data_IF_752924689551
#
_entry.id   IF_752924689551
#
_cell.length_a   1.000
_cell.length_b   1.000
_cell.length_c   1.000
_cell.angle_alpha   90.00
_cell.angle_beta   90.00
_cell.angle_gamma   90.00
#
_symmetry.space_group_name_H-M   'P 1'
#
loop_
_entity.id
_entity.type
_entity.pdbx_description
1 polymer ?
#
# COMPACT_ATOMS: atom_id res chain seq x y z
N UNK A 1 -30.15 -4.14 -24.60
CA UNK A 1 -28.53 -3.33 -23.98
C UNK A 1 -28.84 -3.53 -22.52
N UNK A 2 -28.43 -4.12 -22.05
CA UNK A 2 -28.68 -4.67 -20.05
C UNK A 2 -27.85 -2.97 -19.98
N UNK A 3 -27.88 -2.37 -18.74
CA UNK A 3 -26.97 -1.43 -18.25
C UNK A 3 -26.63 -2.39 -17.03
N UNK A 4 -24.99 -2.50 -17.06
CA UNK A 4 -24.76 -2.47 -15.75
C UNK A 4 -24.72 -1.51 -14.59
N UNK A 5 -25.12 -2.26 -13.45
CA UNK A 5 -25.07 -0.47 -12.63
C UNK A 5 -23.95 -0.48 -11.93
N UNK A 6 -23.56 0.92 -12.97
CA UNK A 6 -22.45 1.39 -12.05
C UNK A 6 -22.15 1.86 -11.27
N UNK A 7 -23.21 1.56 -9.83
CA UNK A 7 -22.77 0.62 -8.67
C UNK A 7 -22.25 -0.23 -8.13
N UNK A 8 -22.15 -1.08 -8.87
CA UNK A 8 -21.14 -2.27 -8.37
C UNK A 8 -19.42 -1.64 -8.79
N UNK A 9 -19.27 -1.25 -10.38
CA UNK A 9 -18.40 -1.24 -10.35
C UNK A 9 -17.22 0.07 -9.76
N UNK A 10 -18.34 1.06 -9.08
CA UNK A 10 -17.56 2.02 -8.12
C UNK A 10 -17.11 1.17 -6.89
N UNK A 11 -17.93 0.27 -6.70
CA UNK A 11 -17.75 -0.35 -5.17
C UNK A 11 -16.35 -1.27 -4.94
N UNK A 12 -16.26 -1.81 -6.50
CA UNK A 12 -15.32 -3.13 -6.80
C UNK A 12 -13.79 -2.22 -6.75
N UNK A 13 -14.09 -1.22 -7.54
CA UNK A 13 -12.86 0.31 -7.52
C UNK A 13 -12.39 1.02 -5.75
N UNK A 14 -13.07 0.76 -5.58
CA UNK A 14 -13.09 1.50 -4.13
C UNK A 14 -12.27 0.32 -2.87
N UNK A 15 -12.60 -0.85 -3.04
CA UNK A 15 -12.32 -2.24 -2.99
C UNK A 15 -10.86 -2.70 -3.19
N UNK A 16 -10.68 -2.45 -4.08
CA UNK A 16 -9.43 -2.98 -5.40
C UNK A 16 -8.22 -1.73 -4.91
N UNK A 17 -9.10 -0.46 -4.80
CA UNK A 17 -8.15 0.59 -3.66
C UNK A 17 -7.52 0.46 -2.97
N UNK A 18 -8.32 0.30 -1.52
CA UNK A 18 -8.04 -0.45 -0.43
C UNK A 18 -7.40 -1.15 -0.13
N UNK A 19 -7.48 -2.42 -1.02
CA UNK A 19 -6.65 -3.20 -1.12
C UNK A 19 -4.83 -3.22 -1.15
N UNK A 20 -4.81 -2.02 -2.28
CA UNK A 20 -3.73 -1.61 -2.78
C UNK A 20 -3.29 -1.12 -1.97
N UNK A 21 -3.82 0.37 -1.26
CA UNK A 21 -3.12 1.16 -0.16
C UNK A 21 -2.58 0.27 0.96
N UNK A 22 -3.63 -0.76 1.00
CA UNK A 22 -3.27 -1.73 2.51
C UNK A 22 -1.95 -2.44 2.25
N UNK A 23 -1.97 -3.17 0.93
CA UNK A 23 -0.57 -3.35 0.37
C UNK A 23 1.14 -2.76 0.48
N UNK A 24 0.87 -0.93 0.15
CA UNK A 24 1.65 -0.72 -0.22
C UNK A 24 1.73 -0.53 1.65
N UNK A 25 1.12 -0.27 2.58
CA UNK A 25 1.73 -0.15 3.54
C UNK A 25 2.13 -1.39 4.20
N UNK A 26 1.06 -2.70 4.08
CA UNK A 26 2.10 -3.78 4.44
C UNK A 26 3.48 -3.83 3.63
N UNK A 27 3.63 -4.03 2.78
CA UNK A 27 5.36 -4.06 2.31
C UNK A 27 6.27 -2.70 3.10
N UNK A 28 5.63 -1.72 3.11
CA UNK A 28 6.52 -0.74 3.84
C UNK A 28 6.68 -1.56 5.23
N UNK A 29 5.73 -2.03 5.80
CA UNK A 29 5.96 -2.34 7.53
C UNK A 29 6.86 -3.79 7.55
N UNK A 30 7.06 -4.29 6.37
CA UNK A 30 7.42 -5.68 6.15
C UNK A 30 9.23 -5.01 5.94
N UNK A 31 9.71 -4.03 5.26
CA UNK A 31 10.70 -3.60 5.77
C UNK A 31 11.68 -2.96 6.14
N UNK A 32 10.87 -2.69 7.58
CA UNK A 32 11.05 -2.10 8.89
C UNK A 32 12.02 -2.90 9.76
N UNK A 33 13.14 -2.46 10.23
CA UNK A 33 13.69 -3.45 11.46
C UNK A 33 13.39 -3.79 12.65
N UNK A 34 12.23 -3.37 13.34
CA UNK A 34 11.30 -4.07 14.02
C UNK A 34 10.35 -5.07 14.15
N UNK A 35 10.74 -6.41 14.25
CA UNK A 35 10.27 -7.99 13.92
C UNK A 35 8.68 -7.71 14.31
N UNK A 36 8.33 -6.54 15.03
CA UNK A 36 6.72 -6.69 15.48
C UNK A 36 5.90 -5.81 13.72
N UNK A 37 6.98 -5.56 13.61
CA UNK A 37 6.36 -4.55 12.46
C UNK A 37 6.22 -5.32 11.18
N UNK A 38 7.23 -6.29 10.56
CA UNK A 38 7.54 -6.66 9.95
C UNK A 38 6.79 -7.89 9.75
N UNK A 39 6.24 -9.01 10.69
CA UNK A 39 5.45 -9.95 10.86
C UNK A 39 4.22 -9.02 10.83
N UNK A 40 3.56 -7.75 11.33
CA UNK A 40 2.39 -7.31 10.63
C UNK A 40 2.38 -7.24 9.46
N UNK A 41 3.23 -6.35 9.05
CA UNK A 41 3.27 -6.20 7.09
C UNK A 41 3.17 -7.39 6.61
N UNK A 42 3.72 -8.66 6.96
CA UNK A 42 3.65 -10.14 6.05
C UNK A 42 1.91 -10.59 6.32
N UNK A 43 1.10 -10.09 7.29
CA UNK A 43 0.17 -10.58 7.83
C UNK A 43 -1.29 -10.05 6.94
N UNK A 44 -0.89 -8.54 7.13
CA UNK A 44 -1.63 -7.85 6.46
C UNK A 44 -1.62 -7.93 4.50
N UNK A 45 -0.25 -8.38 4.03
CA UNK A 45 -0.42 -8.10 2.94
C UNK A 45 -0.67 -9.81 2.53
N UNK A 46 -0.68 -10.69 3.14
CA UNK A 46 -0.78 -12.15 2.80
C UNK A 46 -2.78 -11.94 2.98
N UNK A 47 -3.09 -11.00 3.61
CA UNK A 47 -4.84 -10.98 3.71
C UNK A 47 -5.50 -10.27 2.35
N UNK A 48 -4.38 -9.44 1.79
CA UNK A 48 -4.94 -8.75 0.61
C UNK A 48 -4.60 -9.44 -0.66
N UNK A 49 -3.59 -10.42 -0.77
CA UNK A 49 -3.46 -11.40 -1.82
C UNK A 49 -4.50 -12.04 -1.61
N UNK A 50 -4.88 -13.22 -0.20
CA UNK A 50 -6.00 -14.07 -0.54
C UNK A 50 -7.40 -13.38 -0.89
N UNK A 51 -7.48 -11.89 -0.70
CA UNK A 51 -9.15 -11.47 -1.14
C UNK A 51 -9.02 -11.06 -2.87
N UNK A 52 -7.75 -11.13 -3.27
CA UNK A 52 -7.71 -11.36 -4.84
C UNK A 52 -7.86 -10.00 -5.57
N UNK A 53 -8.41 -8.96 -5.17
CA UNK A 53 -9.08 -7.72 -5.83
C UNK A 53 -7.89 -6.99 -6.61
N UNK A 54 -6.63 -7.30 -6.50
CA UNK A 54 -5.13 -6.73 -7.34
C UNK A 54 -4.54 -7.78 -7.70
N UNK A 55 -4.19 -7.74 -8.87
CA UNK A 55 -3.77 -9.18 -9.68
C UNK A 55 -2.37 -8.89 -9.16
N UNK A 56 -1.34 -9.81 -9.32
CA UNK A 56 -0.16 -10.16 -8.50
C UNK A 56 0.86 -9.53 -9.15
N UNK A 57 0.70 -8.79 -10.92
CA UNK A 57 1.76 -7.83 -11.08
C UNK A 57 1.93 -6.33 -10.50
N UNK A 58 0.34 -6.10 -10.23
CA UNK A 58 0.05 -4.96 -9.85
C UNK A 58 0.81 -4.71 -8.42
N UNK A 59 0.54 -5.80 -7.61
CA UNK A 59 1.20 -6.33 -6.14
C UNK A 59 2.26 -5.57 -6.35
N UNK A 60 2.89 -6.59 -7.14
CA UNK A 60 4.45 -6.31 -7.70
C UNK A 60 5.03 -4.89 -7.51
N UNK A 61 4.15 -4.34 -8.22
CA UNK A 61 4.86 -3.05 -9.00
C UNK A 61 4.76 -1.69 -7.81
N UNK A 62 3.99 -2.13 -7.00
CA UNK A 62 3.26 -1.31 -5.75
C UNK A 62 4.76 -1.54 -4.42
N UNK A 63 4.84 -3.00 -4.23
CA UNK A 63 5.91 -3.00 -3.77
C UNK A 63 7.16 -2.31 -4.29
N UNK A 64 7.60 -2.81 -5.28
CA UNK A 64 8.92 -1.88 -5.96
C UNK A 64 8.79 -0.62 -5.84
N UNK A 65 7.87 -0.11 -6.20
CA UNK A 65 7.83 1.80 -5.82
C UNK A 65 7.64 1.92 -4.22
N UNK A 66 7.24 0.86 -3.31
CA UNK A 66 7.43 1.32 -2.15
C UNK A 66 8.75 1.07 -1.40
N UNK A 67 9.55 -0.12 -1.82
CA UNK A 67 11.14 -0.33 -1.69
C UNK A 67 11.94 1.34 -2.10
N UNK A 68 11.97 1.62 -3.59
CA UNK A 68 12.58 2.70 -3.80
C UNK A 68 12.43 3.89 -3.24
N UNK A 69 11.18 4.21 -2.35
CA UNK A 69 10.54 5.46 -1.66
C UNK A 69 11.62 5.10 -0.30
N UNK A 70 11.47 4.50 0.43
CA UNK A 70 12.02 3.73 1.13
C UNK A 70 13.37 3.96 1.35
N UNK A 71 14.03 3.56 -0.01
CA UNK A 71 15.62 3.40 0.00
C UNK A 71 16.16 5.19 0.38
N UNK A 72 14.62 6.13 0.34
CA UNK A 72 15.42 7.60 0.13
C UNK A 72 16.14 7.73 1.92
N UNK A 73 15.43 6.89 2.87
CA UNK A 73 15.70 7.02 4.07
C UNK A 73 15.20 8.23 4.77
N UNK A 74 13.95 8.75 4.46
CA UNK A 74 13.13 9.85 4.90
C UNK A 74 12.17 9.81 5.98
N UNK A 75 13.26 9.03 6.79
CA UNK A 75 11.72 8.62 7.91
C UNK A 75 11.68 9.73 8.57
N UNK A 76 10.49 9.85 9.42
CA UNK A 76 10.01 10.98 10.24
C UNK A 76 10.64 10.75 11.64
N UNK A 77 11.20 11.98 12.66
CA UNK A 77 11.69 12.05 13.26
C UNK A 77 11.04 12.91 14.66
N UNK A 78 10.17 12.56 15.41
CA UNK A 78 9.94 13.52 16.94
C UNK A 78 11.37 13.47 17.63
N UNK A 79 11.47 14.57 18.01
CA UNK A 79 12.44 15.64 19.00
C UNK A 79 11.52 15.71 20.29
N UNK A 80 12.92 14.89 20.89
CA UNK A 80 12.19 15.29 22.42
C UNK A 80 12.83 16.09 22.97
N UNK A 81 12.32 17.22 24.02
CA UNK A 81 13.12 18.66 24.69
C UNK A 81 13.72 17.58 25.74
N UNK A 82 13.68 16.20 25.97
CA UNK A 82 14.01 15.88 27.72
C UNK A 82 14.69 14.62 27.22
N UNK A 83 14.97 14.01 26.08
CA UNK A 83 15.61 12.89 25.48
C UNK A 83 16.28 12.71 23.93
N UNK A 84 16.17 10.82 24.05
CA UNK A 84 16.71 10.50 22.32
C UNK A 84 15.67 10.95 21.51
N UNK A 85 16.14 11.52 20.42
CA UNK A 85 15.05 11.54 19.09
C UNK A 85 14.20 10.21 18.96
N UNK A 86 13.17 9.78 18.50
CA UNK A 86 12.42 8.62 17.71
C UNK A 86 11.87 8.61 16.44
N UNK A 87 12.27 7.59 15.88
CA UNK A 87 11.73 7.14 14.59
C UNK A 87 10.55 6.79 14.60
N UNK A 88 9.70 7.53 13.50
CA UNK A 88 8.01 6.74 13.30
C UNK A 88 8.26 6.06 12.26
N UNK A 89 8.16 4.58 12.23
CA UNK A 89 8.18 4.02 10.95
C UNK A 89 6.42 3.26 10.96
N UNK A 90 5.75 3.41 11.75
CA UNK A 90 4.53 3.57 11.37
C UNK A 90 4.06 4.48 10.77
N UNK A 91 3.92 5.75 11.34
CA UNK A 91 3.62 6.84 10.22
C UNK A 91 4.26 7.10 9.65
N UNK A 92 5.25 6.47 8.91
CA UNK A 92 5.91 6.54 7.35
C UNK A 92 5.33 5.75 6.78
N UNK A 93 5.21 4.79 6.89
CA UNK A 93 4.14 3.85 6.30
C UNK A 93 2.77 4.11 6.27
N UNK A 94 2.17 4.81 7.01
CA UNK A 94 0.51 5.03 6.95
C UNK A 94 0.71 6.04 5.47
N UNK A 95 2.05 7.21 5.74
CA UNK A 95 1.92 7.93 5.16
C UNK A 95 2.55 7.59 3.34
N UNK A 96 3.33 6.30 3.26
CA UNK A 96 3.93 5.91 1.92
C UNK A 96 2.71 5.81 0.78
N UNK A 97 1.74 5.65 0.85
CA UNK A 97 0.59 5.80 0.01
C UNK A 97 0.25 7.18 -0.47
N UNK A 98 0.77 7.98 -0.24
CA UNK A 98 0.88 9.94 -0.44
C UNK A 98 2.25 10.17 -0.75
N UNK A 99 3.30 9.33 -1.38
CA UNK A 99 4.67 9.26 -2.13
C UNK A 99 4.12 9.32 -3.74
N UNK A 100 4.42 10.39 -4.27
CA UNK A 100 3.79 10.36 -5.74
C UNK A 100 3.85 9.23 -6.78
N UNK A 101 5.23 8.23 -6.24
CA UNK A 101 5.65 6.91 -7.02
C UNK A 101 4.67 5.97 -6.19
N UNK A 102 4.34 5.74 -5.39
CA UNK A 102 3.49 5.18 -4.47
C UNK A 102 1.74 5.16 -4.83
N UNK A 103 1.54 6.45 -4.84
CA UNK A 103 0.25 6.62 -5.42
C UNK A 103 -0.31 6.19 -6.59
N UNK A 104 1.00 6.68 -7.95
CA UNK A 104 0.79 6.25 -9.01
C UNK A 104 0.92 4.80 -9.51
N UNK A 105 1.38 3.91 -8.60
CA UNK A 105 1.43 2.58 -8.61
C UNK A 105 0.54 1.97 -8.15
N UNK A 106 -0.33 2.37 -7.28
CA UNK A 106 -1.60 2.14 -6.49
C UNK A 106 -2.83 2.67 -7.93
N UNK A 107 -2.47 3.45 -8.53
CA UNK A 107 -3.72 4.00 -9.47
C UNK A 107 -3.59 3.10 -10.74
N UNK A 108 -2.10 2.43 -11.01
CA UNK A 108 -2.38 2.05 -12.21
C UNK A 108 -2.56 0.32 -11.76
N UNK A 109 -1.99 -0.45 -10.81
CA UNK A 109 -2.47 -1.67 -10.01
C UNK A 109 -4.30 -1.76 -10.04
N UNK A 110 -5.09 -0.32 -9.76
CA UNK A 110 -6.41 -0.39 -9.49
C UNK A 110 -6.69 -0.41 -10.57
N UNK A 111 -6.73 0.25 -11.78
CA UNK A 111 -6.87 0.71 -13.33
C UNK A 111 -6.88 -0.88 -14.04
N UNK A 112 -5.74 -1.30 -13.73
CA UNK A 112 -5.44 -2.86 -14.57
C UNK A 112 -6.38 -3.53 -14.05
N UNK A 113 -7.41 -3.90 -12.49
CA UNK A 113 -8.14 -4.46 -12.06
C UNK A 113 -9.74 -3.75 -13.15
N UNK A 114 -10.04 -2.84 -13.21
CA UNK A 114 -11.09 -2.54 -14.06
C UNK A 114 -10.91 -2.87 -15.52
N UNK A 115 -9.86 -3.03 -16.20
CA UNK A 115 -9.86 -3.39 -17.66
C UNK A 115 -9.89 -5.08 -17.65
N UNK A 116 -9.92 -5.82 -16.76
CA UNK A 116 -10.36 -7.14 -16.43
C UNK A 116 -11.46 -7.72 -16.30
N UNK A 117 -11.88 -6.79 -16.09
CA UNK A 117 -13.70 -7.19 -15.83
C UNK A 117 -14.92 -6.72 -16.94
N UNK A 118 -14.12 -6.32 -18.21
CA UNK A 118 -15.10 -6.05 -19.68
C UNK A 118 -14.80 -7.54 -20.09
#
# INVERSE_FOLDING_TARGET
MLAIPTQGLAADSATARRDAEEYAIASCLVAQSEPFLENQGDAVGSVVIQRGNIELDGLAGINKSVEREMAKGEIPIIRSESGSDQTLPVLYCIEIIDKLQVRKAIEEAVAQHGATAD
#
